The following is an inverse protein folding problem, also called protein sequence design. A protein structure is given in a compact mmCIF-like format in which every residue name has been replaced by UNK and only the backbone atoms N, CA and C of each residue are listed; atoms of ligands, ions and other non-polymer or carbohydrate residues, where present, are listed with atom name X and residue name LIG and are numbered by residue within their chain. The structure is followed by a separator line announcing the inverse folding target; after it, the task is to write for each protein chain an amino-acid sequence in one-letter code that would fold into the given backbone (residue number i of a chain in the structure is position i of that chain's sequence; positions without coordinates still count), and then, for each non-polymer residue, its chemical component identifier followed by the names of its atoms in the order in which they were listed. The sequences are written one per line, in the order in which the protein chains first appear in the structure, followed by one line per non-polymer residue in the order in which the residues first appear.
data_IF_034021676510
#
_entry.id   IF_034021676510
#
_cell.length_a   1.000
_cell.length_b   1.000
_cell.length_c   1.000
_cell.angle_alpha   90.00
_cell.angle_beta   90.00
_cell.angle_gamma   90.00
#
_symmetry.space_group_name_H-M   'P 1'
#
loop_
_entity.id
_entity.type
_entity.pdbx_description
1 polymer ?
#
# COMPACT_ATOMS: atom_id res chain seq x y z
N UNK A 1 -9.13 -7.36 -26.85
CA UNK A 1 -8.33 -7.24 -26.24
C UNK A 1 -8.60 -5.74 -24.99
N UNK A 2 -9.55 -6.28 -24.59
CA UNK A 2 -10.10 -5.08 -23.38
C UNK A 2 -9.32 -5.00 -22.52
N UNK A 3 -8.94 -3.49 -22.33
CA UNK A 3 -7.86 -2.48 -21.61
C UNK A 3 -9.22 -2.85 -20.05
N UNK A 4 -8.21 -3.83 -19.28
CA UNK A 4 -9.54 -3.47 -17.87
C UNK A 4 -8.53 -2.40 -16.82
N UNK A 5 -9.19 -1.59 -17.24
CA UNK A 5 -9.17 0.07 -16.15
C UNK A 5 -8.76 -0.72 -14.91
N UNK A 6 -7.87 -0.44 -14.46
CA UNK A 6 -7.81 -0.52 -12.71
C UNK A 6 -7.82 0.37 -12.14
N UNK A 7 -9.25 0.83 -11.52
CA UNK A 7 -9.18 2.05 -10.90
C UNK A 7 -8.93 1.94 -9.31
N UNK A 8 -7.85 2.53 -9.09
CA UNK A 8 -7.23 2.74 -7.67
C UNK A 8 -7.69 3.83 -6.92
N UNK A 9 -7.73 3.61 -5.67
CA UNK A 9 -8.04 5.08 -5.22
C UNK A 9 -7.40 4.77 -3.90
N UNK A 10 -6.61 5.94 -3.58
CA UNK A 10 -5.48 6.14 -2.49
C UNK A 10 -6.31 7.16 -1.37
N UNK A 11 -6.97 6.76 -0.21
CA UNK A 11 -7.57 7.93 0.52
C UNK A 11 -6.61 8.09 1.76
N UNK A 12 -5.99 9.06 2.11
CA UNK A 12 -5.38 9.48 3.16
C UNK A 12 -5.77 10.30 4.27
N UNK A 13 -5.86 9.94 5.50
CA UNK A 13 -6.69 10.99 6.24
C UNK A 13 -5.88 11.13 7.51
N UNK A 14 -5.29 12.16 8.06
CA UNK A 14 -4.97 12.69 9.12
C UNK A 14 -5.87 12.32 10.55
N UNK A 15 -5.58 11.75 11.55
CA UNK A 15 -6.04 11.31 12.58
C UNK A 15 -5.91 12.50 13.74
N UNK A 16 -6.94 13.51 13.80
CA UNK A 16 -7.22 14.21 15.02
C UNK A 16 -8.44 13.90 15.72
N UNK A 17 -8.23 13.30 17.28
CA UNK A 17 -9.31 12.99 18.01
C UNK A 17 -10.53 12.15 17.80
N UNK A 18 -10.62 10.73 17.04
CA UNK A 18 -12.01 10.27 16.72
C UNK A 18 -11.80 8.24 17.40
N UNK A 19 -12.51 7.57 17.31
CA UNK A 19 -12.90 6.12 17.50
C UNK A 19 -12.56 5.63 16.06
N UNK A 20 -12.34 4.37 15.98
CA UNK A 20 -12.02 3.59 14.80
C UNK A 20 -13.21 3.02 14.56
N UNK A 21 -14.62 2.79 15.04
CA UNK A 21 -15.45 2.41 14.55
C UNK A 21 -16.52 3.37 13.87
N UNK A 22 -16.00 4.77 14.04
CA UNK A 22 -16.48 6.01 13.45
C UNK A 22 -15.71 5.99 11.79
N UNK A 23 -14.73 5.33 12.06
CA UNK A 23 -13.98 5.59 10.67
C UNK A 23 -14.28 4.61 10.04
N UNK A 24 -14.85 3.49 10.41
CA UNK A 24 -14.90 2.30 9.58
C UNK A 24 -16.28 2.81 8.76
N UNK A 25 -17.27 3.57 9.23
CA UNK A 25 -18.42 4.04 8.75
C UNK A 25 -18.22 5.46 8.04
N UNK A 26 -17.51 6.48 8.83
CA UNK A 26 -16.78 6.90 7.24
C UNK A 26 -16.10 6.93 6.12
N UNK A 27 -15.05 5.83 5.93
CA UNK A 27 -14.23 5.19 5.42
C UNK A 27 -15.23 4.72 4.21
N UNK A 28 -15.90 4.34 4.51
CA UNK A 28 -17.49 3.36 3.56
C UNK A 28 -18.23 4.81 2.76
N UNK A 29 -18.66 5.36 3.45
CA UNK A 29 -18.99 7.26 2.90
C UNK A 29 -18.10 7.68 1.85
N UNK A 30 -16.94 7.88 2.29
CA UNK A 30 -15.98 8.68 1.91
C UNK A 30 -15.73 7.93 0.42
N UNK A 31 -15.65 6.71 0.77
CA UNK A 31 -15.23 5.72 -0.71
C UNK A 31 -16.32 6.04 -1.66
N UNK A 32 -17.60 6.00 -1.15
CA UNK A 32 -18.32 6.58 -1.91
C UNK A 32 -18.39 7.82 -2.84
N UNK A 33 -17.99 8.82 -1.98
CA UNK A 33 -18.09 10.48 -2.39
C UNK A 33 -16.65 10.58 -3.61
N UNK A 34 -15.19 9.80 -3.16
CA UNK A 34 -14.16 10.14 -4.10
C UNK A 34 -14.04 9.00 -5.18
N UNK A 35 -15.37 8.15 -5.55
CA UNK A 35 -15.83 7.65 -6.91
C UNK A 35 -15.71 8.80 -7.75
N UNK A 36 -16.54 10.02 -6.82
CA UNK A 36 -17.08 10.73 -7.94
C UNK A 36 -16.37 11.95 -7.91
N UNK A 37 -14.89 11.75 -7.14
CA UNK A 37 -14.09 13.03 -7.06
C UNK A 37 -12.64 12.81 -8.69
N UNK A 38 -12.36 13.83 -9.33
CA UNK A 38 -11.12 14.11 -10.47
C UNK A 38 -9.95 13.42 -9.50
N UNK A 39 -9.11 12.92 -10.49
CA UNK A 39 -7.93 12.30 -9.61
C UNK A 39 -7.28 13.27 -9.26
N UNK A 40 -6.29 13.59 -8.26
CA UNK A 40 -5.74 14.70 -7.82
C UNK A 40 -4.19 14.31 -8.39
N UNK A 41 -3.52 15.27 -9.17
CA UNK A 41 -2.30 15.05 -9.80
C UNK A 41 -1.11 16.29 -9.09
N UNK A 42 -1.49 16.74 -8.06
CA UNK A 42 -0.91 17.98 -7.84
C UNK A 42 -0.74 17.91 -5.88
N UNK A 43 0.26 17.85 -5.67
CA UNK A 43 0.57 18.77 -4.20
C UNK A 43 0.59 19.93 -4.23
N UNK A 44 -0.19 20.61 -3.56
CA UNK A 44 0.19 22.49 -3.33
C UNK A 44 0.86 22.30 -1.95
N UNK A 45 2.55 22.86 -2.30
CA UNK A 45 3.58 23.67 -1.54
C UNK A 45 4.21 22.46 -1.19
N UNK A 46 5.60 23.34 -1.66
CA UNK A 46 7.21 22.81 -1.06
C UNK A 46 8.16 22.73 0.16
N UNK A 47 7.27 22.70 1.31
CA UNK A 47 7.82 22.60 2.25
C UNK A 47 6.88 21.96 3.16
N UNK A 48 6.12 20.71 2.96
CA UNK A 48 6.28 19.37 3.44
C UNK A 48 6.87 18.72 3.54
N UNK A 49 8.22 18.56 4.31
CA UNK A 49 8.42 16.87 4.82
C UNK A 49 7.65 16.12 4.23
N UNK A 50 7.80 15.31 3.85
CA UNK A 50 6.63 14.08 3.43
C UNK A 50 7.15 13.11 4.73
N UNK A 51 6.43 13.11 5.83
CA UNK A 51 6.52 12.28 6.99
C UNK A 51 6.38 11.04 6.68
N UNK A 52 5.93 10.33 5.65
CA UNK A 52 5.42 9.33 4.93
C UNK A 52 5.53 9.50 3.47
N UNK A 53 6.63 8.75 2.90
CA UNK A 53 6.10 8.29 1.52
C UNK A 53 5.87 7.07 1.10
N UNK A 54 4.66 6.71 0.31
CA UNK A 54 4.32 5.71 -0.57
C UNK A 54 4.85 5.01 -1.87
N UNK A 55 5.03 4.27 -2.42
CA UNK A 55 4.92 3.72 -3.92
C UNK A 55 3.99 2.45 -3.57
N UNK A 56 3.29 3.18 -5.42
CA UNK A 56 2.88 1.96 -5.81
C UNK A 56 2.94 1.23 -6.68
N UNK A 57 3.51 0.03 -7.08
CA UNK A 57 4.01 -0.80 -8.48
C UNK A 57 3.15 -1.53 -9.22
N UNK A 58 2.96 -1.62 -10.03
CA UNK A 58 1.96 -2.54 -10.47
C UNK A 58 3.25 -3.97 -11.24
N UNK A 59 3.30 -4.64 -10.64
CA UNK A 59 4.91 -5.54 -10.68
C UNK A 59 4.46 -6.43 -11.74
N UNK A 60 3.41 -6.87 -12.70
CA UNK A 60 3.03 -8.06 -13.43
C UNK A 60 3.84 -9.09 -13.29
N UNK A 61 3.98 -9.43 -11.80
CA UNK A 61 4.15 -10.76 -11.63
C UNK A 61 5.84 -10.32 -10.43
N UNK A 62 5.94 -11.28 -9.71
CA UNK A 62 7.12 -11.35 -8.88
C UNK A 62 8.33 -12.44 -8.72
N UNK A 63 7.97 -13.09 -10.10
CA UNK A 63 8.41 -14.36 -10.26
C UNK A 63 9.84 -14.07 -11.06
N UNK A 64 9.65 -12.82 -11.34
CA UNK A 64 10.73 -12.18 -12.19
C UNK A 64 11.94 -12.05 -11.99
N UNK A 65 13.31 -12.48 -12.23
CA UNK A 65 14.55 -12.73 -11.78
C UNK A 65 15.16 -11.59 -11.27
N UNK A 66 14.77 -9.96 -11.90
CA UNK A 66 15.18 -8.95 -11.51
C UNK A 66 14.14 -7.99 -10.49
N UNK A 67 13.19 -9.06 -10.13
CA UNK A 67 12.15 -8.09 -9.08
C UNK A 67 12.47 -8.03 -7.80
N UNK A 68 13.27 -8.52 -7.44
CA UNK A 68 13.84 -7.88 -5.97
C UNK A 68 14.64 -7.21 -6.19
N UNK A 69 15.65 -7.35 -7.07
CA UNK A 69 16.43 -5.63 -7.43
C UNK A 69 15.86 -4.68 -7.61
N UNK A 70 14.90 -4.19 -8.30
CA UNK A 70 13.70 -3.46 -8.34
C UNK A 70 13.02 -2.71 -7.14
N UNK A 71 12.80 -4.00 -6.62
CA UNK A 71 12.27 -3.19 -4.80
C UNK A 71 13.44 -2.99 -4.15
N UNK A 72 14.82 -3.48 -4.01
CA UNK A 72 16.16 -2.65 -3.89
C UNK A 72 16.18 -1.21 -4.41
N UNK A 73 15.97 -1.52 -5.18
CA UNK A 73 16.70 -0.06 -5.75
C UNK A 73 15.39 1.11 -5.18
N UNK A 74 14.15 1.08 -5.08
CA UNK A 74 13.18 1.66 -4.89
C UNK A 74 13.16 1.70 -3.54
N UNK A 75 13.69 0.87 -2.84
CA UNK A 75 13.98 1.16 -1.08
C UNK A 75 14.94 1.81 -1.17
N UNK A 76 16.11 1.83 -1.50
CA UNK A 76 17.25 2.61 -1.61
C UNK A 76 17.18 4.07 -2.15
N UNK A 77 16.45 4.31 -3.15
CA UNK A 77 16.51 5.93 -3.75
C UNK A 77 15.40 5.96 -3.58
N UNK A 78 14.19 5.83 -2.70
CA UNK A 78 13.42 6.68 -2.31
C UNK A 78 12.83 6.08 -1.10
N UNK A 79 13.47 5.43 -0.10
CA UNK A 79 12.98 5.14 1.05
C UNK A 79 11.85 4.99 1.37
N UNK A 80 11.19 4.12 0.95
CA UNK A 80 9.55 4.33 1.26
C UNK A 80 9.16 3.75 2.60
N UNK A 81 8.31 4.47 2.77
CA UNK A 81 7.63 3.89 4.28
C UNK A 81 6.40 2.75 4.46
N UNK A 82 6.03 2.58 3.48
CA UNK A 82 4.76 1.66 2.51
C UNK A 82 4.92 2.04 1.28
N UNK A 83 5.09 0.17 0.85
CA UNK A 83 5.48 0.13 -0.88
C UNK A 83 4.04 -0.98 -0.61
N UNK A 84 3.18 -0.62 -1.99
CA UNK A 84 2.20 -1.48 -2.29
C UNK A 84 2.39 -2.24 -4.01
N UNK A 85 2.73 -3.42 -3.71
CA UNK A 85 2.83 -4.53 -5.18
C UNK A 85 1.59 -4.70 -5.44
N UNK A 86 1.46 -4.57 -6.89
CA UNK A 86 0.12 -5.33 -7.67
C UNK A 86 0.30 -6.47 -8.33
N UNK A 87 -0.70 -7.00 -8.83
CA UNK A 87 -0.40 -8.16 -10.03
C UNK A 87 0.99 -9.76 -9.72
N UNK A 88 0.78 -9.47 -8.77
CA UNK A 88 2.04 -10.19 -7.67
C UNK A 88 1.73 -11.31 -8.34
N UNK A 89 0.79 -12.15 -8.42
CA UNK A 89 0.64 -13.57 -9.65
C UNK A 89 0.78 -14.69 -8.49
N UNK A 90 1.06 -14.14 -7.03
CA UNK A 90 1.92 -15.45 -6.27
C UNK A 90 1.38 -15.09 -4.99
N UNK A 91 0.08 -15.85 -4.12
CA UNK A 91 0.05 -16.16 -3.01
C UNK A 91 0.24 -16.91 -1.85
N UNK A 92 -0.02 -17.18 -0.73
CA UNK A 92 0.04 -18.16 0.23
C UNK A 92 1.16 -18.07 1.07
N UNK A 93 2.22 -19.18 1.14
CA UNK A 93 3.52 -19.48 1.51
C UNK A 93 4.29 -18.95 1.08
N UNK A 94 4.35 -19.32 -0.40
CA UNK A 94 5.90 -18.82 -1.75
C UNK A 94 5.53 -16.74 -1.71
N UNK A 95 4.24 -16.57 -1.46
CA UNK A 95 4.10 -15.03 -1.46
C UNK A 95 5.00 -14.61 0.07
N UNK A 96 5.10 -15.27 1.35
CA UNK A 96 6.06 -15.03 2.11
C UNK A 96 6.95 -15.03 1.98
N UNK A 97 7.90 -16.14 1.90
CA UNK A 97 9.22 -16.31 1.24
C UNK A 97 9.90 -15.42 0.52
N UNK A 98 8.97 -14.86 -0.31
CA UNK A 98 9.37 -13.82 -1.34
C UNK A 98 9.81 -12.30 -0.30
N UNK A 99 8.55 -12.00 0.32
CA UNK A 99 8.78 -10.91 1.03
C UNK A 99 9.50 -10.69 2.10
N UNK A 100 10.27 -12.26 2.70
CA UNK A 100 10.91 -12.06 3.74
C UNK A 100 12.20 -11.39 3.16
N UNK A 101 12.44 -11.29 2.14
CA UNK A 101 13.71 -11.43 1.09
C UNK A 101 14.03 -9.84 1.07
N UNK A 102 12.86 -9.26 1.17
CA UNK A 102 12.52 -7.78 0.82
C UNK A 102 13.09 -6.57 1.80
N UNK A 103 13.32 -5.26 1.50
CA UNK A 103 14.19 -4.50 2.61
C UNK A 103 13.06 -4.03 2.96
N UNK A 104 11.91 -5.22 3.74
CA UNK A 104 10.18 -4.35 4.79
C UNK A 104 10.31 -5.74 5.77
N UNK A 105 10.33 -5.28 7.04
CA UNK A 105 9.98 -6.30 8.19
C UNK A 105 8.38 -6.63 8.17
N UNK A 106 7.27 -6.19 7.75
CA UNK A 106 6.05 -6.18 7.59
C UNK A 106 5.24 -6.38 6.51
N UNK A 107 4.64 -7.63 6.27
CA UNK A 107 3.67 -7.32 5.06
C UNK A 107 2.24 -7.93 5.09
N UNK A 108 1.20 -7.91 4.36
CA UNK A 108 -0.20 -8.48 3.93
C UNK A 108 -0.07 -8.28 2.83
N UNK A 109 -0.33 -9.41 2.73
CA UNK A 109 -0.91 -10.43 1.34
C UNK A 109 -2.21 -10.25 1.26
N UNK A 110 -2.58 -10.40 -0.36
CA UNK A 110 -3.86 -10.51 -0.58
C UNK A 110 -4.04 -12.02 -1.74
N UNK A 111 -4.36 -13.45 -1.36
CA UNK A 111 -4.35 -14.19 -2.05
C UNK A 111 -4.56 -14.25 -3.38
N UNK A 112 -4.17 -14.94 -3.93
CA UNK A 112 -4.45 -14.75 -5.60
C UNK A 112 -5.63 -15.40 -5.89
N UNK A 113 -6.70 -15.00 -6.36
CA UNK A 113 -7.51 -15.85 -7.16
C UNK A 113 -7.04 -16.54 -8.60
N UNK A 114 -6.63 -17.34 -9.08
CA UNK A 114 -6.05 -17.60 -10.27
C UNK A 114 -4.82 -17.00 -10.96
N UNK A 115 -4.59 -16.44 -11.96
CA UNK A 115 -3.45 -15.59 -12.65
C UNK A 115 -3.63 -14.40 -12.83
N UNK A 116 -4.65 -13.90 -12.21
CA UNK A 116 -5.18 -12.40 -13.01
C UNK A 116 -4.77 -11.41 -11.79
N UNK A 117 -4.46 -11.76 -10.08
CA UNK A 117 -4.99 -10.69 -9.14
C UNK A 117 -3.76 -11.42 -8.17
N UNK A 118 -3.72 -10.55 -7.09
CA UNK A 118 -2.54 -10.27 -6.01
C UNK A 118 -2.19 -9.03 -5.97
N UNK A 119 -2.40 -8.87 -4.51
CA UNK A 119 -2.04 -7.46 -3.64
C UNK A 119 -0.85 -7.34 -2.64
N UNK A 120 0.01 -7.27 -2.61
CA UNK A 120 1.02 -6.95 -1.30
C UNK A 120 1.26 -5.55 -0.83
N UNK A 121 0.74 -5.72 0.77
CA UNK A 121 1.31 -4.65 1.03
C UNK A 121 2.56 -4.53 2.28
N UNK A 122 3.46 -3.53 1.79
CA UNK A 122 4.56 -3.92 2.72
C UNK A 122 5.28 -3.01 3.52
N UNK A 123 5.89 -2.71 4.79
CA UNK A 123 6.10 -1.88 5.26
C UNK A 123 7.30 -2.03 6.69
N UNK A 124 7.76 -1.05 7.34
CA UNK A 124 8.09 -1.14 8.29
C UNK A 124 8.01 -0.57 9.62
N UNK A 125 7.98 -1.65 10.53
CA UNK A 125 7.45 -1.32 11.45
C UNK A 125 7.83 -0.55 12.22
N UNK A 126 9.53 0.08 12.01
CA UNK A 126 10.24 0.82 13.29
C UNK A 126 9.29 2.35 12.95
N UNK A 127 8.63 2.87 11.80
CA UNK A 127 8.35 3.82 10.96
C UNK A 127 6.66 4.12 10.77
N UNK A 128 6.24 2.89 10.56
CA UNK A 128 4.44 3.14 10.75
C UNK A 128 4.35 1.71 11.12
N UNK A 129 3.27 1.77 11.89
CA UNK A 129 2.13 0.69 12.62
C UNK A 129 0.44 0.62 11.68
N UNK A 130 0.77 -0.30 10.86
CA UNK A 130 -0.40 -0.38 10.08
C UNK A 130 -1.30 -1.47 10.59
N UNK A 131 -3.04 -1.08 10.56
CA UNK A 131 -3.73 -1.79 11.41
C UNK A 131 -4.58 -2.38 10.10
N UNK A 132 -4.62 -3.50 10.29
CA UNK A 132 -5.99 -4.44 8.96
C UNK A 132 -7.41 -4.07 9.55
N UNK A 133 -8.10 -3.58 8.75
CA UNK A 133 -9.75 -3.41 9.03
C UNK A 133 -10.29 -4.03 8.05
N UNK A 134 -10.37 -4.34 6.77
CA UNK A 134 -10.99 -5.10 5.97
C UNK A 134 -9.72 -5.45 4.53
N UNK A 135 -10.10 -6.84 4.49
CA UNK A 135 -9.14 -6.92 3.11
C UNK A 135 -9.94 -8.05 2.72
N UNK A 136 -10.28 -7.82 0.86
CA UNK A 136 -11.00 -8.57 0.35
C UNK A 136 -10.04 -8.92 -1.08
N UNK A 137 -10.65 -9.48 -1.90
CA UNK A 137 -9.74 -9.75 -3.39
C UNK A 137 -8.71 -9.13 -3.91
N UNK A 138 -9.38 -7.58 -3.78
CA UNK A 138 -8.68 -6.72 -4.81
C UNK A 138 -8.62 -5.57 -4.04
N UNK A 139 -8.66 -5.46 -2.35
CA UNK A 139 -8.71 -4.08 -1.63
C UNK A 139 -8.37 -5.17 0.00
N UNK A 140 -7.23 -4.09 0.54
CA UNK A 140 -6.86 -3.94 1.25
C UNK A 140 -6.92 -2.49 1.98
N UNK A 141 -8.10 -2.42 2.91
CA UNK A 141 -8.18 -1.47 3.82
C UNK A 141 -7.80 -1.18 5.49
N UNK A 142 -7.01 -0.01 5.30
CA UNK A 142 -5.66 -0.59 5.97
C UNK A 142 -6.06 1.14 7.67
N UNK A 143 -5.56 1.25 8.27
CA UNK A 143 -5.29 2.06 8.97
C UNK A 143 -3.93 2.53 9.36
N UNK A 144 -3.27 3.64 8.98
CA UNK A 144 -1.78 3.54 9.00
C UNK A 144 -1.59 5.02 10.38
N UNK A 145 -1.10 4.21 11.33
CA UNK A 145 -0.23 5.54 12.41
C UNK A 145 1.44 5.26 12.03
N UNK A 146 1.67 6.83 12.04
CA UNK A 146 3.24 7.36 11.87
C UNK A 146 4.13 7.20 13.38
N UNK A 147 4.91 6.16 13.43
CA UNK A 147 5.91 6.21 14.54
C UNK A 147 7.02 6.96 14.67
N UNK A 148 6.51 8.04 15.53
CA UNK A 148 7.49 8.96 15.55
C UNK A 148 9.27 8.97 15.64
N UNK A 149 9.35 7.41 15.81
CA UNK A 149 10.49 6.98 16.53
C UNK A 149 11.70 7.86 15.99
N UNK A 150 12.21 8.29 14.78
CA UNK A 150 13.37 8.68 14.11
C UNK A 150 13.17 10.29 13.80
N UNK A 151 12.49 10.62 14.23
CA UNK A 151 12.93 12.22 14.28
C UNK A 151 13.79 12.86 14.68
N UNK A 152 15.12 12.88 14.50
CA UNK A 152 16.47 13.27 15.06
C UNK A 152 17.29 13.75 13.99
#
# INVERSE_FOLDING_TARGET
MEMSILQHRLTLMSRKGQTGEWWRKMGWSLMEEAKLMLPFDECPTPNHVLIMNIIIWNSRGVLKPNFQNYVREFAQNHNPAIMVIKETKIGGERAKEITDQLPFDMAIHIDTIGYARGLWLLWNSDRVEISLLAKIEQEIHVMVKICASNFS
#
